data_IF_032324316206
#
_entry.id   IF_032324316206
#
_cell.length_a   1.000
_cell.length_b   1.000
_cell.length_c   1.000
_cell.angle_alpha   90.00
_cell.angle_beta   90.00
_cell.angle_gamma   90.00
#
_symmetry.space_group_name_H-M   'P 1'
#
loop_
_entity.id
_entity.type
_entity.pdbx_description
1 polymer ?
#
# COMPACT_ATOMS: atom_id res chain seq x y z
N UNK A 1 -19.43 20.46 7.52
CA UNK A 1 -18.15 20.91 7.39
C UNK A 1 -17.89 19.38 7.14
N UNK A 2 -17.45 19.29 5.91
CA UNK A 2 -17.04 18.01 5.45
C UNK A 2 -15.56 17.98 5.24
N UNK A 3 -15.01 16.44 5.64
CA UNK A 3 -14.15 15.76 5.76
C UNK A 3 -13.63 14.61 4.79
N UNK A 4 -12.67 14.76 3.95
CA UNK A 4 -12.34 13.82 3.10
C UNK A 4 -11.07 12.57 3.95
N UNK A 5 -11.70 11.52 3.97
CA UNK A 5 -10.67 10.47 4.63
C UNK A 5 -10.20 9.77 3.17
N UNK A 6 -9.00 8.66 3.11
CA UNK A 6 -8.24 8.66 2.35
C UNK A 6 -7.26 7.51 3.47
N UNK A 7 -6.05 6.40 2.88
CA UNK A 7 -4.90 6.24 3.17
C UNK A 7 -4.30 5.15 2.56
N UNK A 8 -3.41 4.75 3.05
CA UNK A 8 -2.64 3.80 2.45
C UNK A 8 -2.36 4.16 0.69
N UNK A 9 -1.65 5.55 0.66
CA UNK A 9 -1.02 5.49 -0.69
C UNK A 9 -0.25 4.93 -1.19
N UNK A 10 0.62 4.24 -0.68
CA UNK A 10 1.95 3.12 -0.68
C UNK A 10 3.12 4.21 -1.97
N UNK A 11 3.18 5.72 -2.01
CA UNK A 11 3.66 6.40 -2.30
C UNK A 11 5.11 5.47 -3.19
N UNK A 12 5.70 5.14 -4.20
CA UNK A 12 6.56 4.79 -4.87
C UNK A 12 6.86 3.35 -4.51
N UNK A 13 5.61 2.60 -4.30
CA UNK A 13 5.57 1.02 -4.54
C UNK A 13 6.17 0.78 -5.95
N UNK A 14 7.21 -0.33 -5.70
CA UNK A 14 7.67 -0.78 -7.21
C UNK A 14 7.13 -1.92 -7.83
N UNK A 15 7.11 -1.55 -9.44
CA UNK A 15 6.26 -2.31 -10.50
C UNK A 15 7.21 -3.72 -10.92
N UNK A 16 7.12 -4.59 -11.13
CA UNK A 16 8.22 -5.60 -11.94
C UNK A 16 8.48 -4.63 -13.29
N UNK A 17 7.78 -3.69 -13.91
CA UNK A 17 8.42 -2.82 -14.85
C UNK A 17 8.00 -1.13 -14.72
N UNK A 18 8.61 -1.28 -13.00
CA UNK A 18 9.08 0.85 -12.96
C UNK A 18 8.48 0.53 -11.56
N UNK A 19 7.73 1.69 -11.58
CA UNK A 19 6.99 2.19 -10.53
C UNK A 19 5.70 2.76 -11.00
N UNK A 20 4.88 2.56 -9.38
CA UNK A 20 3.32 3.00 -9.82
C UNK A 20 3.07 4.65 -9.39
N UNK A 21 4.11 5.51 -9.86
CA UNK A 21 3.95 6.99 -9.62
C UNK A 21 3.20 7.10 -10.63
N UNK A 22 2.95 7.00 -11.92
CA UNK A 22 2.33 7.16 -13.33
C UNK A 22 0.85 6.77 -12.39
N UNK A 23 0.20 5.94 -11.93
CA UNK A 23 -0.97 5.68 -11.39
C UNK A 23 -1.58 6.28 -10.00
N UNK A 24 -0.56 6.39 -9.12
CA UNK A 24 -0.16 7.28 -8.24
C UNK A 24 -0.66 9.07 -8.19
N UNK A 25 -0.11 9.20 -9.36
CA UNK A 25 -0.66 10.58 -9.84
C UNK A 25 -1.83 10.78 -10.17
N UNK A 26 -2.40 9.77 -10.86
CA UNK A 26 -3.67 10.22 -11.87
C UNK A 26 -4.63 9.70 -10.81
N UNK A 27 -4.45 9.00 -9.28
CA UNK A 27 -5.12 8.93 -8.53
C UNK A 27 -4.95 10.69 -7.37
N UNK A 28 -4.07 10.83 -7.36
CA UNK A 28 -3.75 12.47 -6.85
C UNK A 28 -4.74 13.20 -7.56
N UNK A 29 -4.76 13.14 -8.89
CA UNK A 29 -5.79 14.57 -9.93
C UNK A 29 -6.80 14.56 -9.58
N UNK A 30 -7.42 12.86 -9.32
CA UNK A 30 -8.76 12.58 -9.27
C UNK A 30 -9.22 13.20 -7.54
N UNK A 31 -8.02 12.84 -6.42
CA UNK A 31 -8.17 13.66 -5.38
C UNK A 31 -9.02 14.86 -5.38
N UNK A 32 -7.71 15.85 -6.15
CA UNK A 32 -7.88 16.78 -6.45
C UNK A 32 -9.36 17.47 -6.25
N UNK A 33 -9.37 17.22 -7.83
CA UNK A 33 -11.26 17.12 -8.46
C UNK A 33 -12.33 17.09 -7.39
N UNK A 34 -12.05 15.68 -6.44
CA UNK A 34 -12.95 15.50 -5.28
C UNK A 34 -12.77 16.51 -4.28
N UNK A 35 -11.60 16.76 -4.10
CA UNK A 35 -11.80 17.75 -2.95
C UNK A 35 -12.33 19.30 -3.45
N UNK A 36 -12.76 19.62 -4.55
CA UNK A 36 -13.26 20.92 -5.30
C UNK A 36 -14.48 20.80 -5.42
N UNK A 37 -15.30 19.54 -6.02
CA UNK A 37 -16.29 19.06 -6.39
C UNK A 37 -17.22 18.99 -5.66
N UNK A 38 -16.88 18.59 -3.97
CA UNK A 38 -17.85 18.23 -2.49
C UNK A 38 -17.04 19.43 -1.81
N UNK A 39 -16.95 19.98 -2.25
CA UNK A 39 -16.57 21.03 -1.27
C UNK A 39 -15.78 20.81 0.17
N UNK A 40 -14.50 20.02 -0.07
CA UNK A 40 -14.01 19.33 1.24
C UNK A 40 -13.20 20.46 2.10
N UNK A 41 -13.34 20.04 3.21
CA UNK A 41 -12.57 21.43 3.97
C UNK A 41 -11.54 21.34 4.92
N UNK A 42 -11.30 19.23 5.01
CA UNK A 42 -10.22 19.15 5.41
C UNK A 42 -9.92 17.39 4.60
N UNK A 43 -9.11 17.19 4.98
CA UNK A 43 -8.25 16.21 4.37
C UNK A 43 -7.33 15.24 5.52
N UNK A 44 -7.86 13.66 5.60
CA UNK A 44 -7.28 12.81 6.57
C UNK A 44 -6.87 11.69 5.67
N UNK A 45 -5.56 11.40 5.97
CA UNK A 45 -4.63 10.37 5.24
C UNK A 45 -4.34 9.48 6.38
N UNK A 46 -4.84 8.53 6.63
CA UNK A 46 -5.03 7.45 7.73
C UNK A 46 -3.22 6.63 8.12
N UNK A 47 -2.77 7.13 7.20
CA UNK A 47 -1.17 5.94 7.35
C UNK A 47 -0.90 5.45 5.96
N UNK A 48 0.56 5.00 6.10
CA UNK A 48 1.41 4.52 4.94
C UNK A 48 1.24 5.13 3.91
N UNK A 49 1.91 6.55 3.90
CA UNK A 49 1.61 7.64 2.57
C UNK A 49 3.22 6.95 1.95
N UNK A 50 4.01 6.27 2.26
CA UNK A 50 5.28 5.65 1.57
C UNK A 50 5.22 3.95 1.29
N UNK A 51 5.52 3.35 0.45
CA UNK A 51 5.74 1.79 0.66
C UNK A 51 6.38 1.58 1.29
N UNK A 52 7.96 2.18 1.59
CA UNK A 52 8.23 1.65 2.47
C UNK A 52 9.46 2.97 3.43
N UNK A 53 9.98 2.78 4.71
CA UNK A 53 10.49 3.87 5.33
C UNK A 53 11.51 4.06 4.80
N UNK A 54 12.73 3.66 3.43
CA UNK A 54 13.18 4.39 3.04
C UNK A 54 13.03 4.28 1.63
N UNK A 55 12.03 5.76 1.04
CA UNK A 55 11.34 6.19 0.32
C UNK A 55 12.45 6.67 -1.01
N UNK A 56 12.23 6.59 -2.34
CA UNK A 56 12.72 7.07 -3.53
C UNK A 56 12.27 8.41 -3.78
N UNK A 57 13.16 8.96 -4.34
CA UNK A 57 13.11 10.83 -4.71
C UNK A 57 11.82 11.33 -5.27
N UNK A 58 11.35 10.35 -6.16
CA UNK A 58 10.02 10.36 -6.80
C UNK A 58 8.71 10.30 -6.27
N UNK A 59 8.65 8.95 -5.59
CA UNK A 59 7.49 9.56 -4.33
C UNK A 59 7.70 10.74 -3.47
N UNK A 60 8.76 11.26 -3.14
CA UNK A 60 9.03 11.95 -2.13
C UNK A 60 8.30 13.54 -2.33
N UNK A 61 8.75 13.78 -4.45
CA UNK A 61 8.52 14.92 -5.03
C UNK A 61 7.19 14.65 -5.07
N UNK A 62 6.19 13.43 -5.32
CA UNK A 62 4.60 13.16 -5.36
C UNK A 62 3.92 13.46 -4.42
N UNK A 63 4.77 13.00 -3.39
CA UNK A 63 4.36 13.38 -1.77
C UNK A 63 4.55 14.99 -1.63
N UNK A 64 5.03 15.82 -1.92
CA UNK A 64 5.61 17.36 -1.73
C UNK A 64 4.61 17.80 -2.70
N UNK A 65 4.74 17.08 -4.18
CA UNK A 65 3.69 18.51 -4.56
C UNK A 65 2.17 18.01 -3.87
N UNK A 66 1.67 16.79 -3.83
CA UNK A 66 0.06 16.99 -3.57
C UNK A 66 0.11 17.65 -2.39
N UNK A 67 0.82 17.88 -0.92
CA UNK A 67 0.52 18.49 0.30
C UNK A 67 0.59 20.00 -0.39
N UNK A 68 1.54 20.31 -1.53
CA UNK A 68 1.46 21.67 -2.00
C UNK A 68 0.51 22.36 -2.83
N UNK A 69 -0.78 21.19 -3.54
CA UNK A 69 -1.91 21.57 -4.04
C UNK A 69 -2.91 21.52 -3.11
N UNK A 70 -3.03 20.89 -1.96
CA UNK A 70 -3.91 20.35 -1.27
C UNK A 70 -4.06 21.52 -0.12
N UNK A 71 -2.71 22.24 0.62
CA UNK A 71 -2.89 23.03 1.69
C UNK A 71 -2.47 24.29 1.19
N UNK A 72 -1.94 24.42 -0.01
CA UNK A 72 -1.47 25.83 -0.56
C UNK A 72 -2.61 26.09 -1.88
N UNK A 73 -2.77 25.57 -2.53
CA UNK A 73 -3.14 26.20 -3.84
C UNK A 73 -4.75 25.67 -3.92
N UNK A 74 -5.21 24.88 -2.95
CA UNK A 74 -6.72 24.26 -2.63
C UNK A 74 -7.38 25.20 -1.37
N UNK A 75 -5.79 25.84 -0.60
CA UNK A 75 -6.39 25.98 0.90
C UNK A 75 -6.83 24.93 1.93
N UNK A 76 -6.65 23.58 1.98
CA UNK A 76 -7.26 23.04 2.69
C UNK A 76 -6.64 22.37 3.81
N UNK A 77 -6.90 22.07 4.74
CA UNK A 77 -6.27 21.75 5.60
C UNK A 77 -5.92 19.98 6.38
N UNK A 78 -4.64 19.41 5.94
CA UNK A 78 -4.33 17.96 5.67
C UNK A 78 -3.95 17.42 6.91
N UNK A 79 -4.59 16.76 7.14
CA UNK A 79 -4.02 15.67 8.65
C UNK A 79 -3.53 14.02 8.13
N UNK A 80 -2.21 13.94 8.65
CA UNK A 80 -1.70 12.80 8.08
C UNK A 80 -1.14 12.14 9.47
N UNK A 81 -1.42 10.65 9.54
CA UNK A 81 -0.47 9.94 10.63
C UNK A 81 0.63 9.21 9.72
N UNK A 82 1.39 8.64 10.64
CA UNK A 82 2.20 7.15 10.01
C UNK A 82 1.82 6.13 10.15
N UNK A 83 1.87 5.54 8.90
CA UNK A 83 1.41 4.06 9.32
C UNK A 83 2.54 2.97 8.90
N UNK A 84 2.64 1.47 9.50
CA UNK A 84 3.64 0.87 9.33
C UNK A 84 4.91 0.62 8.57
N UNK A 85 4.50 1.12 7.42
CA UNK A 85 5.59 1.53 5.71
C UNK A 85 6.40 2.82 6.75
N UNK A 86 5.81 3.95 6.85
CA UNK A 86 5.91 5.06 6.95
C UNK A 86 7.79 5.41 8.16
N UNK A 87 8.36 5.94 7.59
CA UNK A 87 9.29 6.62 9.12
C UNK A 87 8.67 7.26 9.56
N UNK A 88 8.10 7.25 10.68
CA UNK A 88 7.42 8.80 11.35
C UNK A 88 8.33 10.18 11.39
N UNK A 89 9.61 9.56 11.83
CA UNK A 89 10.51 10.60 12.22
C UNK A 89 10.70 11.55 10.72
N UNK A 90 10.88 10.80 9.89
CA UNK A 90 10.77 11.46 8.63
C UNK A 90 9.90 12.40 8.14
N UNK A 91 8.99 11.36 8.02
CA UNK A 91 6.85 12.22 7.62
C UNK A 91 6.88 13.35 8.61
N UNK A 92 7.24 13.75 9.99
CA UNK A 92 7.23 14.50 10.74
C UNK A 92 8.46 15.09 10.35
N UNK A 93 9.45 15.60 9.87
CA UNK A 93 10.16 16.47 9.55
C UNK A 93 9.72 17.78 9.38
N UNK A 94 9.83 18.43 10.51
CA UNK A 94 9.88 20.45 10.18
C UNK A 94 8.16 20.85 10.30
N UNK A 95 7.42 19.74 11.13
CA UNK A 95 5.76 19.37 11.44
C UNK A 95 5.59 20.98 11.95
N UNK A 96 6.07 21.67 12.76
CA UNK A 96 5.77 23.24 13.20
C UNK A 96 5.93 24.00 11.87
N UNK A 97 6.53 23.69 11.32
CA UNK A 97 6.45 24.76 10.35
C UNK A 97 5.32 24.39 9.02
N UNK A 98 5.30 22.99 9.19
CA UNK A 98 3.93 22.44 7.98
C UNK A 98 2.57 22.43 8.72
N UNK A 99 2.22 22.83 9.94
CA UNK A 99 1.18 23.27 10.94
C UNK A 99 0.69 24.67 10.18
N UNK A 100 1.66 25.67 10.05
CA UNK A 100 1.43 26.94 9.65
C UNK A 100 1.21 27.06 8.09
N UNK A 101 1.40 25.70 7.30
CA UNK A 101 0.61 26.07 6.12
C UNK A 101 -0.71 24.84 5.97
N UNK A 102 -1.40 24.60 7.17
CA UNK A 102 -2.50 23.07 7.12
C UNK A 102 -2.34 22.02 7.26
N UNK A 103 -0.96 21.48 7.38
CA UNK A 103 -0.65 20.14 6.87
C UNK A 103 -0.14 19.52 8.96
N UNK A 104 -0.68 19.14 9.14
CA UNK A 104 -0.62 18.58 10.41
C UNK A 104 -0.42 16.95 10.30
N UNK A 105 1.25 16.86 10.88
CA UNK A 105 1.64 15.84 10.64
C UNK A 105 1.81 14.80 11.84
N UNK A 106 1.33 13.47 12.63
CA UNK A 106 1.75 12.98 13.68
C UNK A 106 2.61 11.63 12.93
N UNK A 107 3.90 11.50 13.25
CA UNK A 107 4.68 10.17 12.79
C UNK A 107 4.90 9.51 14.42
N UNK A 108 4.78 9.98 15.25
CA UNK A 108 4.67 9.07 16.28
C UNK A 108 4.10 9.45 17.61
N UNK A 109 3.24 8.77 18.12
CA UNK A 109 2.56 8.72 19.50
C UNK A 109 3.12 9.90 20.44
N UNK A 110 2.49 10.31 21.12
CA UNK A 110 2.67 11.17 22.40
C UNK A 110 1.90 11.02 23.69
N UNK A 111 2.26 10.95 24.45
CA UNK A 111 1.90 10.85 25.81
C UNK A 111 -0.03 11.63 25.63
N UNK A 112 0.30 13.00 25.17
CA UNK A 112 -0.71 14.41 25.75
C UNK A 112 -1.09 14.28 24.17
N UNK A 113 -2.12 13.30 23.62
CA UNK A 113 -2.88 13.00 22.51
C UNK A 113 -3.30 14.63 22.22
N UNK A 114 -3.29 15.58 21.47
CA UNK A 114 -3.90 16.82 21.76
C UNK A 114 -4.92 16.24 20.19
N UNK A 115 -6.53 17.53 19.92
CA UNK A 115 -6.99 17.30 18.75
C UNK A 115 -5.95 18.57 17.80
N UNK A 116 -6.46 18.33 16.42
CA UNK A 116 -6.20 19.54 15.40
C UNK A 116 -7.70 19.75 14.93
N UNK A 117 -7.62 21.05 16.01
CA UNK A 117 -9.84 21.54 15.91
C UNK A 117 -9.82 21.94 14.57
N UNK A 118 -10.59 21.79 13.89
CA UNK A 118 -11.27 22.20 12.56
C UNK A 118 -12.55 22.40 12.73
N UNK A 119 -13.35 23.76 12.37
CA UNK A 119 -14.60 23.91 11.95
C UNK A 119 -15.30 23.34 13.43
N UNK A 120 -16.05 22.75 13.46
CA UNK A 120 -16.69 22.18 14.65
C UNK A 120 -15.86 20.61 14.99
N UNK A 121 -15.07 20.45 14.43
CA UNK A 121 -14.92 18.91 14.45
C UNK A 121 -13.20 19.03 15.64
N UNK A 122 -12.99 17.90 16.55
CA UNK A 122 -11.90 17.40 16.97
C UNK A 122 -11.03 16.16 16.64
N UNK A 123 -10.25 16.54 15.88
CA UNK A 123 -9.40 15.21 15.16
C UNK A 123 -8.12 14.84 16.25
N UNK A 124 -8.19 13.20 16.25
CA UNK A 124 -6.99 12.78 17.20
C UNK A 124 -6.06 12.17 16.62
N UNK A 125 -4.92 12.67 16.35
CA UNK A 125 -4.25 11.78 15.08
C UNK A 125 -3.12 10.58 16.22
N UNK A 126 -3.63 9.11 15.87
CA UNK A 126 -3.16 8.18 16.37
C UNK A 126 -1.90 7.21 15.51
N UNK A 127 -1.04 7.51 15.16
CA UNK A 127 -0.18 7.07 14.21
C UNK A 127 0.10 5.70 14.56
N UNK A 128 0.54 4.73 13.85
CA UNK A 128 1.18 3.30 14.00
C UNK A 128 1.90 3.62 15.45
N UNK A 129 1.54 2.34 15.96
CA UNK A 129 2.67 2.25 17.22
C UNK A 129 2.84 1.06 17.48
N UNK A 130 3.89 0.70 18.50
CA UNK A 130 3.64 -0.59 19.55
C UNK A 130 3.73 -0.78 20.82
N UNK A 131 2.65 -1.30 21.34
CA UNK A 131 2.31 -2.02 22.63
C UNK A 131 3.74 -1.06 23.66
N UNK A 132 5.01 -1.05 23.62
CA UNK A 132 6.23 -1.38 24.35
C UNK A 132 5.97 0.39 24.48
N UNK A 133 5.57 1.20 23.31
CA UNK A 133 5.98 2.91 23.26
C UNK A 133 4.89 2.99 24.44
N UNK A 134 3.72 2.46 24.24
CA UNK A 134 2.34 3.03 25.69
C UNK A 134 3.26 2.57 26.58
N UNK A 135 3.60 1.52 26.86
CA UNK A 135 4.35 1.10 28.22
C UNK A 135 5.33 2.22 28.60
N UNK A 136 5.86 2.83 27.58
CA UNK A 136 6.98 3.39 27.89
C UNK A 136 6.34 4.88 28.64
N UNK A 137 5.33 5.65 27.88
CA UNK A 137 4.29 6.56 28.57
C UNK A 137 3.77 6.16 29.95
N UNK A 138 3.29 4.84 30.12
CA UNK A 138 2.46 4.62 31.39
C UNK A 138 3.78 3.17 32.04
N UNK A 139 4.71 3.38 32.39
CA UNK A 139 5.32 2.32 33.35
C UNK A 139 4.70 1.74 34.56
N UNK A 140 3.93 2.06 34.80
CA UNK A 140 2.96 2.04 36.04
C UNK A 140 1.82 0.88 35.69
N UNK A 141 1.70 1.02 34.67
CA UNK A 141 0.41 0.53 34.26
C UNK A 141 1.18 -0.94 33.04
N UNK A 142 2.45 -0.93 33.51
CA UNK A 142 2.56 -2.05 32.47
C UNK A 142 1.61 -3.15 32.32
N UNK A 143 1.08 -3.95 33.68
CA UNK A 143 0.97 -5.22 34.08
C UNK A 143 -0.56 -5.06 33.53
N UNK A 144 -1.15 -3.88 33.50
CA UNK A 144 -2.46 -3.62 32.53
C UNK A 144 -2.47 -3.42 31.28
N UNK A 145 -1.12 -3.55 30.40
CA UNK A 145 -1.25 -3.23 28.85
C UNK A 145 -0.47 -4.84 28.51
N UNK A 146 -1.08 -5.67 28.61
CA UNK A 146 -0.59 -7.05 28.37
C UNK A 146 -0.64 -7.38 26.42
N UNK A 147 -1.76 -6.27 25.91
CA UNK A 147 -1.49 -6.64 24.38
C UNK A 147 -1.99 -5.31 23.59
N UNK A 148 -1.60 -5.19 22.58
CA UNK A 148 -1.92 -3.96 21.65
C UNK A 148 -3.05 -3.43 21.80
N UNK A 149 -4.02 -3.77 22.18
CA UNK A 149 -5.60 -3.87 22.30
C UNK A 149 -5.92 -2.96 23.45
N UNK A 150 -5.31 -3.44 24.37
CA UNK A 150 -5.45 -2.97 25.90
C UNK A 150 -3.86 -1.60 25.85
N UNK A 151 -3.21 -1.51 24.78
CA UNK A 151 -2.49 -0.12 24.64
C UNK A 151 -2.98 0.69 24.32
N UNK A 152 -3.95 0.61 22.81
CA UNK A 152 -4.76 1.61 21.96
C UNK A 152 -5.66 1.38 22.95
N UNK A 153 -6.55 0.94 23.77
CA UNK A 153 -7.51 1.65 25.01
C UNK A 153 -7.00 2.33 25.85
N UNK A 154 -5.66 2.00 26.56
CA UNK A 154 -4.85 3.41 27.56
C UNK A 154 -5.00 4.22 26.12
N UNK A 155 -4.74 4.70 25.87
CA UNK A 155 -4.73 6.16 24.16
C UNK A 155 -6.10 6.43 24.00
N UNK A 156 -6.93 5.81 23.71
CA UNK A 156 -8.54 6.17 23.64
C UNK A 156 -8.87 6.86 24.87
N UNK A 157 -9.14 6.21 25.97
CA UNK A 157 -9.33 6.72 27.50
C UNK A 157 -8.85 7.46 27.87
N UNK A 158 -7.49 7.99 27.31
CA UNK A 158 -6.99 9.33 27.92
C UNK A 158 -7.51 10.58 26.92
N UNK A 159 -7.54 10.25 25.51
CA UNK A 159 -8.51 11.22 24.56
C UNK A 159 -9.66 11.45 25.67
N UNK A 160 -10.92 10.58 25.39
CA UNK A 160 -11.90 10.58 26.60
C UNK A 160 -11.85 11.30 27.47
N UNK A 161 -10.94 11.61 28.37
CA UNK A 161 -10.83 12.45 29.37
C UNK A 161 -10.94 13.67 29.63
N UNK A 162 -10.18 14.01 28.42
CA UNK A 162 -10.38 15.57 27.33
C UNK A 162 -11.47 15.90 25.97
N UNK A 163 -11.72 15.25 25.54
CA UNK A 163 -12.95 15.56 24.89
C UNK A 163 -13.79 16.48 25.05
N UNK A 164 -13.83 17.37 24.21
CA UNK A 164 -15.41 18.19 24.19
C UNK A 164 -16.59 17.81 23.57
N UNK A 165 -17.41 16.98 24.85
CA UNK A 165 -18.74 16.38 24.09
C UNK A 165 -19.87 17.37 23.43
N UNK A 166 -19.43 18.66 23.12
CA UNK A 166 -19.96 19.72 22.18
C UNK A 166 -19.67 19.68 20.93
N UNK A 167 -18.14 18.81 20.83
CA UNK A 167 -17.69 18.72 19.36
C UNK A 167 -17.35 17.44 19.05
N UNK A 168 -17.47 17.73 17.44
CA UNK A 168 -17.67 16.05 16.78
C UNK A 168 -16.21 15.69 16.81
N UNK A 169 -16.17 14.74 17.83
CA UNK A 169 -14.60 13.79 18.01
C UNK A 169 -14.24 12.87 16.94
N UNK A 170 -13.40 13.12 16.15
CA UNK A 170 -12.77 12.04 15.26
C UNK A 170 -11.08 11.34 15.54
N UNK A 171 -11.46 10.42 15.84
CA UNK A 171 -10.21 9.22 15.84
C UNK A 171 -9.49 9.04 14.22
N UNK A 172 -8.10 9.57 14.00
CA UNK A 172 -7.75 9.22 13.15
C UNK A 172 -6.90 7.82 13.29
N UNK A 173 -6.64 6.29 12.69
CA UNK A 173 -5.50 5.59 13.27
C UNK A 173 -5.38 4.69 12.17
N UNK A 174 -4.34 4.40 12.35
CA UNK A 174 -3.37 3.27 11.52
C UNK A 174 -3.62 1.71 12.15
N UNK A 175 -4.38 0.66 12.33
CA UNK A 175 -4.32 -0.46 13.17
C UNK A 175 -5.32 -1.21 12.21
N UNK A 176 -5.02 -2.48 12.75
CA UNK A 176 -5.97 -3.70 12.36
C UNK A 176 -7.19 -4.13 13.38
N UNK A 177 -8.40 -3.83 12.98
CA UNK A 177 -9.40 -4.33 13.63
C UNK A 177 -9.65 -5.72 13.31
N UNK A 178 -10.05 -6.70 14.45
CA UNK A 178 -10.74 -8.16 14.44
C UNK A 178 -10.82 -8.76 13.62
N UNK A 179 -12.17 -7.66 13.02
CA UNK A 179 -13.10 -8.17 12.50
C UNK A 179 -13.19 -7.93 10.84
N UNK A 180 -12.31 -7.55 10.48
CA UNK A 180 -11.89 -6.73 9.51
C UNK A 180 -11.32 -7.73 8.33
N UNK A 181 -12.13 -7.65 6.98
CA UNK A 181 -11.71 -8.27 6.12
C UNK A 181 -9.98 -7.94 5.39
N UNK A 182 -9.40 -8.71 5.23
CA UNK A 182 -7.94 -9.00 4.09
C UNK A 182 -8.50 -8.56 3.16
N UNK A 183 -7.14 -8.00 2.38
CA UNK A 183 -6.85 -8.45 0.69
C UNK A 183 -5.24 -9.02 0.96
N UNK A 184 -5.13 -9.61 -0.30
CA UNK A 184 -3.57 -10.28 -0.67
C UNK A 184 -2.42 -9.30 -0.49
N UNK A 185 -2.56 -8.29 -0.37
CA UNK A 185 -1.68 -7.26 -0.12
C UNK A 185 -1.26 -7.16 1.58
N UNK A 186 -2.81 -7.24 2.17
CA UNK A 186 -2.59 -6.85 3.92
C UNK A 186 -2.15 -7.95 4.39
N UNK A 187 -2.65 -9.33 3.81
CA UNK A 187 -1.96 -10.83 4.22
C UNK A 187 -0.28 -10.37 4.41
N UNK A 188 0.12 -10.39 3.15
CA UNK A 188 2.07 -10.15 2.96
C UNK A 188 2.66 -9.11 4.27
N UNK A 189 1.93 -7.96 4.42
CA UNK A 189 2.31 -7.34 5.74
C UNK A 189 2.31 -7.78 7.63
N UNK A 190 0.57 -8.89 7.13
CA UNK A 190 0.79 -9.29 8.25
C UNK A 190 1.69 -10.43 9.26
N UNK A 191 2.76 -11.25 8.21
CA UNK A 191 3.50 -12.20 8.25
C UNK A 191 4.70 -11.74 9.62
N UNK A 192 4.47 -11.77 10.83
CA UNK A 192 4.63 -10.87 11.91
C UNK A 192 4.41 -10.14 13.22
N UNK A 193 3.19 -9.78 13.09
CA UNK A 193 2.91 -8.86 13.69
C UNK A 193 1.01 -8.25 14.22
N UNK A 194 0.98 -10.28 14.48
CA UNK A 194 -0.71 -10.17 14.31
C UNK A 194 -1.22 -9.32 15.79
N UNK A 195 -1.45 -7.87 15.92
CA UNK A 195 -2.12 -6.99 16.98
C UNK A 195 -3.24 -6.62 16.74
N UNK A 196 -3.94 -7.12 16.45
CA UNK A 196 -5.52 -6.82 16.20
C UNK A 196 -6.02 -6.28 17.20
N UNK A 197 -6.92 -5.53 17.36
CA UNK A 197 -7.83 -4.43 18.47
C UNK A 197 -9.22 -4.65 17.92
N UNK A 198 -10.19 -4.65 19.26
CA UNK A 198 -11.21 -4.86 18.99
C UNK A 198 -11.84 -3.11 18.34
N UNK A 199 -12.86 -3.08 17.86
CA UNK A 199 -13.55 -2.41 17.49
C UNK A 199 -14.47 -1.54 18.39
N UNK A 200 -14.32 -1.83 19.84
CA UNK A 200 -14.85 -1.46 20.89
C UNK A 200 -14.16 -0.41 21.78
N UNK A 201 -12.43 -0.58 21.30
CA UNK A 201 -11.53 0.39 21.59
C UNK A 201 -12.31 2.01 21.05
N UNK A 202 -12.56 2.09 20.30
CA UNK A 202 -13.20 3.37 19.71
C UNK A 202 -14.44 3.83 19.99
N UNK A 203 -15.18 3.06 20.63
CA UNK A 203 -16.76 3.42 21.25
C UNK A 203 -16.20 5.14 22.06
N UNK A 204 -17.59 5.80 21.55
CA UNK A 204 -17.90 7.26 21.91
C UNK A 204 -17.39 8.03 20.88
N UNK A 205 -16.78 7.94 20.28
CA UNK A 205 -16.17 8.99 19.21
C UNK A 205 -16.72 8.97 17.77
N UNK A 206 -17.21 10.02 16.87
CA UNK A 206 -17.89 10.84 15.94
C UNK A 206 -17.94 9.82 14.54
N UNK A 207 -16.61 9.80 14.49
CA UNK A 207 -16.22 9.13 13.59
C UNK A 207 -14.44 8.62 13.52
N UNK A 208 -14.52 7.49 12.96
CA UNK A 208 -13.03 6.81 12.96
C UNK A 208 -12.53 6.62 11.69
N UNK A 209 -11.60 7.18 11.24
CA UNK A 209 -10.63 6.93 10.16
C UNK A 209 -9.73 6.17 10.25
N UNK A 210 -9.78 5.12 9.87
CA UNK A 210 -8.72 3.37 9.73
C UNK A 210 -8.33 3.90 8.43
N UNK A 211 -6.46 3.20 8.51
CA UNK A 211 -6.28 3.02 7.46
C UNK A 211 -5.21 1.75 7.74
N UNK A 212 -4.60 1.07 7.27
CA UNK A 212 -3.77 -0.65 7.48
C UNK A 212 -4.38 -1.54 6.68
N UNK A 213 -5.63 -1.36 6.12
CA UNK A 213 -6.87 -2.82 5.58
C UNK A 213 -6.75 -1.66 4.19
N UNK A 214 -6.20 -2.48 3.01
CA UNK A 214 -6.14 -1.65 1.94
C UNK A 214 -7.85 -2.17 1.15
N UNK A 215 -8.73 -3.17 1.47
CA UNK A 215 -10.14 -3.16 1.45
C UNK A 215 -10.64 -2.46 1.92
N UNK A 216 -11.40 -1.06 1.16
CA UNK A 216 -13.07 -0.22 1.92
C UNK A 216 -13.93 -0.97 2.42
N UNK A 217 -13.81 -0.69 3.85
CA UNK A 217 -15.02 -1.74 4.26
C UNK A 217 -15.52 -1.17 5.58
N UNK A 218 -16.67 -0.71 5.89
CA UNK A 218 -17.54 -0.50 7.28
C UNK A 218 -17.30 -1.46 7.94
N UNK A 219 -16.86 -1.25 9.50
CA UNK A 219 -16.46 -2.13 10.55
C UNK A 219 -18.11 -1.47 11.56
N UNK A 220 -18.20 -0.57 11.44
CA UNK A 220 -19.38 0.02 11.87
C UNK A 220 -19.92 1.31 11.05
N UNK A 221 -21.11 1.67 11.67
CA UNK A 221 -21.51 2.80 10.64
C UNK A 221 -21.00 3.82 10.93
N UNK A 222 -19.82 4.15 12.43
CA UNK A 222 -19.05 4.73 12.00
C UNK A 222 -17.45 4.51 12.01
N UNK A 223 -16.85 3.47 12.15
CA UNK A 223 -15.75 3.03 12.09
C UNK A 223 -15.44 2.58 10.98
N UNK A 224 -15.03 3.12 9.99
CA UNK A 224 -15.06 2.75 8.19
C UNK A 224 -13.19 2.68 8.10
N UNK A 225 -12.97 2.06 7.33
CA UNK A 225 -11.72 1.70 6.09
C UNK A 225 -11.90 2.44 4.99
N UNK A 226 -11.05 3.19 4.48
CA UNK A 226 -11.31 4.15 3.12
C UNK A 226 -10.79 2.94 2.11
N UNK A 227 -9.53 2.01 2.58
CA UNK A 227 -8.93 0.93 1.58
C UNK A 227 -7.93 2.15 0.98
N UNK A 228 -6.79 1.35 0.20
CA UNK A 228 -6.02 1.97 -0.75
C UNK A 228 -6.68 2.67 -1.75
N UNK A 229 -6.30 3.78 -2.29
CA UNK A 229 -6.52 4.08 -3.57
C UNK A 229 -6.47 3.75 -4.69
N UNK A 230 -5.64 2.87 -5.03
CA UNK A 230 -5.24 2.04 -6.32
C UNK A 230 -5.31 0.56 -5.74
N UNK A 231 -4.95 -0.48 -6.35
CA UNK A 231 -4.99 -1.95 -6.49
C UNK A 231 -3.67 -2.14 -6.46
N UNK A 232 -3.22 -2.66 -5.42
CA UNK A 232 -1.96 -2.82 -5.01
C UNK A 232 -1.44 -4.76 -5.44
N UNK A 233 -2.48 -5.28 -5.58
CA UNK A 233 -2.44 -7.01 -5.43
C UNK A 233 -2.87 -7.21 -6.51
N UNK A 234 -3.00 -8.74 -7.33
CA UNK A 234 -3.91 -9.72 -7.59
C UNK A 234 -4.86 -10.35 -6.74
N UNK A 235 -5.66 -10.94 -7.43
CA UNK A 235 -6.72 -11.80 -6.35
C UNK A 235 -7.95 -10.94 -5.52
N UNK A 236 -8.07 -10.74 -4.53
CA UNK A 236 -9.25 -10.45 -3.86
C UNK A 236 -9.32 -8.85 -4.19
N UNK A 237 -8.14 -7.94 -4.55
CA UNK A 237 -8.81 -6.41 -5.18
C UNK A 237 -8.97 -6.08 -6.67
N UNK A 238 -8.75 -7.19 -6.93
CA UNK A 238 -9.13 -7.07 -8.91
C UNK A 238 -10.96 -6.90 -8.68
N UNK A 239 -11.25 -6.96 -8.10
CA UNK A 239 -12.91 -6.98 -7.78
C UNK A 239 -13.65 -6.13 -6.81
N UNK A 240 -12.08 -5.46 -6.15
CA UNK A 240 -12.73 -4.17 -5.16
C UNK A 240 -12.83 -3.00 -6.07
N UNK A 241 -13.97 -1.82 -5.66
CA UNK A 241 -13.98 -0.74 -5.90
C UNK A 241 -13.47 0.29 -4.82
N UNK A 242 -12.37 0.53 -5.70
CA UNK A 242 -11.20 1.68 -4.66
C UNK A 242 -12.09 2.96 -4.35
N UNK A 243 -11.99 3.65 -3.75
CA UNK A 243 -12.18 4.79 -2.96
C UNK A 243 -12.03 5.80 -2.07
N UNK A 244 -12.43 7.22 -2.27
CA UNK A 244 -12.26 7.84 -0.84
C UNK A 244 -13.98 7.81 0.08
N UNK A 245 -13.81 8.73 1.27
CA UNK A 245 -14.78 8.70 1.97
C UNK A 245 -15.46 10.28 2.59
N UNK A 246 -16.10 10.69 2.22
CA UNK A 246 -16.57 11.87 2.81
C UNK A 246 -17.07 11.83 4.31
N UNK A 247 -16.89 12.68 5.04
CA UNK A 247 -18.01 12.43 6.62
C UNK A 247 -18.56 13.70 6.62
N UNK A 248 -19.52 14.18 6.73
CA UNK A 248 -20.19 15.23 6.88
C UNK A 248 -20.34 15.52 8.16
N UNK A 249 -19.89 16.57 9.42
CA UNK A 249 -19.59 17.18 10.26
C UNK A 249 -21.20 17.17 11.15
N UNK A 250 -21.84 17.77 10.66
CA UNK A 250 -22.97 18.11 10.42
C UNK A 250 -23.98 17.37 10.52
N UNK A 251 -24.49 16.65 9.40
CA UNK A 251 -25.63 15.37 9.03
C UNK A 251 -25.12 14.04 9.73
N UNK A 252 -23.54 14.24 9.80
CA UNK A 252 -23.01 12.52 10.60
C UNK A 252 -23.20 11.27 9.32
N UNK A 253 -23.50 11.97 7.94
CA UNK A 253 -23.30 11.05 6.81
C UNK A 253 -21.80 10.84 6.24
N UNK A 254 -21.79 9.81 5.53
CA UNK A 254 -20.61 9.34 5.12
C UNK A 254 -21.43 8.90 3.80
N UNK A 255 -20.02 9.69 2.49
CA UNK A 255 -20.34 9.47 1.21
C UNK A 255 -19.40 8.59 0.43
N UNK A 256 -19.38 7.66 -0.24
CA UNK A 256 -18.62 7.09 -0.76
C UNK A 256 -18.44 7.61 -2.31
N UNK A 257 -16.82 7.96 -2.55
CA UNK A 257 -16.52 7.99 -3.82
C UNK A 257 -15.65 7.56 -4.29
N UNK A 258 -15.90 6.55 -5.64
CA UNK A 258 -15.22 5.87 -6.54
C UNK A 258 -14.46 6.30 -6.97
N UNK A 259 -12.96 5.68 -6.80
CA UNK A 259 -11.65 6.07 -7.71
C UNK A 259 -11.42 5.04 -8.70
N UNK A 260 -11.14 5.91 -9.99
CA UNK A 260 -10.56 5.36 -11.34
C UNK A 260 -9.44 4.62 -11.43
N UNK A 261 -9.13 3.56 -12.20
CA UNK A 261 -7.74 3.21 -12.01
C UNK A 261 -6.76 3.71 -13.44
N UNK A 262 -5.58 4.22 -13.73
CA UNK A 262 -4.89 4.35 -14.32
C UNK A 262 -4.86 3.13 -15.06
N UNK A 263 -4.33 2.31 -14.45
CA UNK A 263 -4.09 0.33 -14.92
C UNK A 263 -4.96 -0.25 -14.00
N UNK A 264 -5.84 -1.07 -14.07
CA UNK A 264 -6.70 -1.93 -13.72
C UNK A 264 -5.66 -3.16 -13.00
N UNK A 265 -6.11 -4.16 -12.47
CA UNK A 265 -5.44 -5.55 -12.31
C UNK A 265 -6.42 -6.81 -12.70
N UNK A 266 -5.83 -7.96 -13.40
CA UNK A 266 -6.74 -8.79 -13.96
C UNK A 266 -5.71 -9.93 -13.79
N UNK A 267 -6.55 -11.32 -13.47
CA UNK A 267 -6.06 -12.25 -13.09
C UNK A 267 -6.80 -13.16 -15.07
N UNK A 268 -5.55 -13.74 -15.71
CA UNK A 268 -5.85 -14.47 -16.53
C UNK A 268 -5.39 -15.78 -16.78
N UNK A 269 -6.34 -17.14 -16.81
CA UNK A 269 -6.20 -18.42 -17.30
C UNK A 269 -6.30 -19.38 -18.20
N UNK A 270 -5.62 -19.99 -18.57
CA UNK A 270 -5.84 -20.83 -19.64
C UNK A 270 -5.09 -21.53 -20.55
N UNK A 271 -5.31 -22.41 -21.85
CA UNK A 271 -4.64 -22.69 -23.01
C UNK A 271 -3.47 -21.59 -23.01
N UNK A 272 -2.53 -21.85 -23.64
CA UNK A 272 -1.90 -20.88 -24.92
C UNK A 272 -2.54 -20.06 -25.80
N UNK A 273 -3.50 -21.14 -26.64
CA UNK A 273 -3.98 -20.76 -27.38
C UNK A 273 -5.59 -19.88 -27.49
N UNK A 274 -6.39 -20.29 -26.04
CA UNK A 274 -7.26 -19.31 -25.36
C UNK A 274 -6.59 -17.87 -25.37
N UNK A 275 -5.75 -17.82 -24.38
CA UNK A 275 -4.92 -16.74 -24.09
C UNK A 275 -4.51 -15.67 -25.57
N UNK A 276 -4.28 -16.47 -26.15
CA UNK A 276 -3.82 -16.02 -27.96
C UNK A 276 -4.56 -15.14 -28.60
N UNK A 277 -5.63 -15.70 -28.49
CA UNK A 277 -7.22 -15.23 -29.07
C UNK A 277 -8.22 -14.53 -28.58
N UNK A 278 -7.82 -14.12 -27.16
CA UNK A 278 -7.94 -13.04 -26.12
C UNK A 278 -7.96 -11.40 -27.37
N UNK A 279 -9.27 -10.89 -27.13
CA UNK A 279 -8.58 -9.07 -27.36
C UNK A 279 -7.65 -8.80 -26.07
N UNK A 280 -6.81 -7.72 -26.81
CA UNK A 280 -5.90 -6.97 -26.40
C UNK A 280 -6.48 -5.94 -25.00
N UNK A 281 -6.03 -6.46 -23.96
CA UNK A 281 -6.28 -5.29 -22.89
C UNK A 281 -5.67 -4.54 -22.72
N UNK A 282 -5.99 -3.57 -22.52
CA UNK A 282 -5.42 -1.86 -22.61
C UNK A 282 -5.33 -1.03 -20.96
N UNK A 283 -4.48 -0.72 -20.37
CA UNK A 283 -4.79 0.21 -19.15
C UNK A 283 -4.87 -1.26 -18.02
N UNK A 284 -4.05 -2.20 -18.00
CA UNK A 284 -4.67 -3.66 -17.57
C UNK A 284 -2.94 -4.25 -16.92
N UNK A 285 -2.63 -4.21 -15.45
CA UNK A 285 -1.99 -5.03 -15.12
C UNK A 285 -2.27 -6.72 -14.89
N UNK A 286 -1.54 -7.41 -15.88
CA UNK A 286 -2.13 -8.60 -15.81
C UNK A 286 -0.95 -9.61 -15.45
N UNK A 287 -1.71 -10.67 -14.61
CA UNK A 287 -1.16 -11.92 -13.89
C UNK A 287 -2.21 -13.40 -14.84
N UNK A 288 -0.94 -13.52 -15.55
CA UNK A 288 -1.26 -14.69 -16.46
C UNK A 288 -0.90 -16.00 -16.27
N UNK A 289 -1.67 -17.09 -16.75
CA UNK A 289 -1.30 -18.53 -15.29
C UNK A 289 -2.10 -19.02 -17.19
N UNK A 290 -0.72 -20.12 -17.83
CA UNK A 290 -0.70 -20.06 -19.26
C UNK A 290 -0.80 -21.96 -18.60
N UNK A 291 -1.45 -22.95 -18.94
CA UNK A 291 -2.26 -24.26 -18.33
C UNK A 291 -1.62 -25.44 -19.34
N UNK A 292 -1.00 -25.01 -20.13
CA UNK A 292 -0.44 -26.22 -21.72
C UNK A 292 0.91 -25.78 -21.75
N UNK A 293 1.50 -25.03 -21.18
CA UNK A 293 2.83 -24.26 -21.41
C UNK A 293 4.00 -24.32 -20.00
N UNK A 294 5.38 -23.97 -19.82
CA UNK A 294 5.96 -24.19 -19.41
C UNK A 294 6.43 -22.84 -19.08
N UNK A 295 6.19 -21.73 -17.93
CA UNK A 295 6.39 -20.38 -18.10
C UNK A 295 8.05 -19.81 -18.68
N UNK A 296 8.47 -19.26 -19.66
CA UNK A 296 9.46 -18.85 -20.01
C UNK A 296 9.73 -17.54 -20.48
N UNK A 297 11.04 -16.75 -20.58
CA UNK A 297 11.08 -15.71 -21.28
C UNK A 297 10.91 -15.71 -22.52
N UNK A 298 10.39 -16.58 -23.05
CA UNK A 298 10.30 -16.63 -24.68
C UNK A 298 8.39 -16.47 -24.36
N UNK A 299 7.96 -17.52 -24.14
CA UNK A 299 6.76 -17.27 -23.97
C UNK A 299 6.14 -16.01 -23.07
N UNK A 300 6.80 -15.62 -22.37
CA UNK A 300 6.69 -13.85 -21.84
C UNK A 300 6.57 -12.93 -23.16
N UNK A 301 7.72 -13.07 -23.77
CA UNK A 301 7.98 -12.36 -24.74
C UNK A 301 7.33 -12.39 -25.82
N UNK A 302 6.89 -13.32 -26.17
CA UNK A 302 5.12 -13.97 -27.58
C UNK A 302 4.06 -12.67 -27.19
N UNK A 303 3.49 -13.36 -25.03
CA UNK A 303 2.39 -12.67 -24.62
C UNK A 303 2.39 -10.96 -24.95
N UNK A 304 3.81 -10.74 -24.21
CA UNK A 304 3.83 -8.85 -24.62
C UNK A 304 3.51 -8.76 -25.67
N UNK A 305 3.76 -8.77 -26.69
CA UNK A 305 3.21 -8.23 -28.16
C UNK A 305 2.03 -8.35 -27.99
N UNK A 306 1.05 -8.60 -27.06
CA UNK A 306 -0.18 -8.23 -27.21
C UNK A 306 -0.45 -7.72 -26.06
N UNK A 307 -0.52 -8.54 -24.63
CA UNK A 307 -0.25 -7.86 -23.85
C UNK A 307 0.75 -7.12 -22.86
N UNK A 308 1.03 -5.69 -23.21
CA UNK A 308 2.55 -5.54 -22.37
C UNK A 308 2.54 -5.43 -21.45
N UNK A 309 1.38 -5.25 -20.42
CA UNK A 309 1.63 -4.93 -18.66
C UNK A 309 1.46 -6.29 -18.68
N UNK A 310 2.10 -7.47 -18.51
CA UNK A 310 2.18 -8.88 -17.64
C UNK A 310 3.22 -8.94 -17.01
N UNK A 311 2.54 -8.57 -15.51
CA UNK A 311 3.74 -8.21 -14.35
C UNK A 311 4.00 -9.89 -13.83
N UNK A 312 2.85 -10.89 -14.05
CA UNK A 312 3.36 -12.15 -13.50
C UNK A 312 2.89 -13.29 -14.88
N UNK A 313 3.91 -14.04 -15.09
CA UNK A 313 3.30 -14.82 -15.61
C UNK A 313 3.77 -16.39 -15.27
N UNK A 314 2.93 -17.61 -14.61
CA UNK A 314 2.78 -19.03 -14.58
C UNK A 314 2.35 -20.12 -15.67
N UNK A 315 3.02 -21.06 -15.60
CA UNK A 315 2.81 -22.10 -16.44
C UNK A 315 2.97 -23.59 -15.57
N UNK A 316 3.19 -24.05 -16.52
CA UNK A 316 3.16 -25.71 -16.00
C UNK A 316 3.76 -25.92 -15.23
N UNK A 317 4.26 -26.88 -14.31
CA UNK A 317 5.74 -27.07 -13.17
C UNK A 317 6.23 -28.33 -14.52
N UNK A 318 7.43 -28.73 -14.60
CA UNK A 318 8.12 -29.64 -15.06
C UNK A 318 7.84 -30.56 -14.75
N UNK A 319 7.52 -31.94 -15.67
CA UNK A 319 7.02 -33.38 -14.95
C UNK A 319 8.64 -34.14 -14.44
N UNK A 320 8.34 -34.33 -13.12
CA UNK A 320 9.63 -34.63 -12.22
C UNK A 320 10.12 -33.44 -11.20
N UNK A 321 9.84 -32.75 -10.78
CA UNK A 321 9.90 -32.06 -9.45
C UNK A 321 8.63 -32.13 -8.67
N UNK A 322 8.27 -32.63 -7.86
CA UNK A 322 7.49 -33.37 -6.90
C UNK A 322 6.90 -31.99 -6.59
N UNK A 323 6.82 -30.65 -6.60
CA UNK A 323 6.67 -29.71 -6.16
C UNK A 323 5.74 -28.75 -7.33
N UNK A 324 4.49 -28.17 -7.10
CA UNK A 324 4.35 -27.49 -8.24
C UNK A 324 5.33 -25.96 -8.24
N UNK A 325 5.95 -25.84 -9.05
CA UNK A 325 7.01 -25.03 -9.51
C UNK A 325 6.57 -24.09 -10.56
N UNK A 326 5.90 -22.85 -9.95
CA UNK A 326 5.48 -22.01 -10.53
C UNK A 326 6.88 -21.03 -10.78
N UNK A 327 7.42 -20.72 -11.78
CA UNK A 327 8.56 -20.16 -11.81
C UNK A 327 8.14 -18.72 -12.02
N UNK A 328 8.06 -17.65 -11.20
CA UNK A 328 7.82 -16.72 -11.01
C UNK A 328 8.74 -15.58 -12.05
N UNK A 329 8.59 -14.82 -12.80
CA UNK A 329 9.29 -13.77 -13.68
C UNK A 329 10.92 -13.01 -12.36
N UNK A 330 9.62 -12.97 -11.01
CA UNK A 330 11.07 -12.29 -10.29
C UNK A 330 11.96 -13.78 -10.21
N UNK A 331 11.95 -14.66 -10.14
CA UNK A 331 13.12 -15.59 -10.53
C UNK A 331 13.82 -15.58 -11.59
N UNK A 332 12.88 -15.49 -12.55
CA UNK A 332 13.83 -15.37 -13.93
C UNK A 332 14.57 -14.11 -13.94
N UNK A 333 14.02 -13.14 -13.56
CA UNK A 333 14.84 -11.82 -13.57
C UNK A 333 15.98 -12.08 -12.34
N UNK A 334 16.15 -12.43 -11.03
CA UNK A 334 16.72 -12.50 -10.35
C UNK A 334 18.15 -13.43 -10.80
N UNK A 335 17.52 -14.56 -11.53
CA UNK A 335 18.79 -15.34 -12.10
C UNK A 335 20.07 -14.01 -13.19
N UNK A 336 21.43 -14.59 -12.49
CA UNK A 336 22.19 -14.05 -13.43
C UNK A 336 22.29 -15.08 -14.85
N UNK A 337 23.63 -14.50 -15.83
CA UNK A 337 23.61 -15.04 -16.88
C UNK A 337 24.22 -16.31 -17.08
N UNK A 338 24.88 -16.81 -15.96
CA UNK A 338 24.81 -18.28 -15.57
C UNK A 338 24.21 -18.99 -14.80
N UNK A 339 23.31 -18.67 -13.62
CA UNK A 339 22.49 -19.47 -13.30
C UNK A 339 21.18 -19.59 -15.06
N UNK A 340 20.66 -18.50 -15.82
CA UNK A 340 20.51 -18.69 -17.11
C UNK A 340 20.68 -20.09 -17.91
N UNK A 341 21.95 -20.05 -17.89
CA UNK A 341 23.10 -20.66 -18.83
C UNK A 341 23.03 -22.33 -18.25
N UNK A 342 23.20 -22.61 -16.80
CA UNK A 342 22.91 -23.75 -16.05
C UNK A 342 21.52 -24.60 -16.12
N UNK A 343 20.56 -23.34 -16.13
CA UNK A 343 18.94 -24.01 -16.65
C UNK A 343 18.53 -24.20 -17.69
N UNK A 344 19.59 -23.44 -18.61
CA UNK A 344 18.89 -23.99 -20.09
C UNK A 344 19.73 -25.70 -20.69
N UNK A 345 21.00 -25.66 -20.29
CA UNK A 345 21.64 -26.88 -20.07
C UNK A 345 21.21 -28.09 -19.31
N UNK A 346 20.72 -28.08 -18.01
CA UNK A 346 19.89 -29.10 -17.00
C UNK A 346 18.79 -29.28 -17.81
N UNK A 347 17.82 -27.94 -18.43
CA UNK A 347 16.13 -28.69 -19.07
C UNK A 347 16.03 -28.90 -20.39
N UNK A 348 17.35 -28.56 -21.30
CA UNK A 348 17.61 -28.59 -22.53
C UNK A 348 17.99 -30.00 -22.73
N UNK A 349 19.25 -30.37 -22.29
CA UNK A 349 20.13 -31.49 -22.32
C UNK A 349 20.38 -32.55 -21.47
N UNK A 350 19.59 -32.17 -19.83
CA UNK A 350 19.83 -32.90 -18.78
C UNK A 350 21.18 -32.99 -18.32
N UNK A 351 21.99 -31.63 -18.48
CA UNK A 351 22.99 -31.79 -18.20
C UNK A 351 23.65 -30.51 -16.86
N UNK A 352 24.00 -31.33 -16.15
CA UNK A 352 24.52 -30.51 -15.13
C UNK A 352 25.63 -29.84 -15.47
N UNK A 353 26.22 -28.59 -15.61
CA UNK A 353 27.79 -28.10 -15.76
C UNK A 353 28.44 -28.34 -14.66
N UNK A 354 29.53 -28.31 -14.87
CA UNK A 354 30.72 -28.92 -13.46
C UNK A 354 31.18 -27.25 -13.23
N UNK A 355 31.63 -27.40 -12.44
CA UNK A 355 32.26 -26.14 -11.88
C UNK A 355 33.32 -25.40 -12.51
N UNK A 356 34.06 -26.34 -13.45
CA UNK A 356 34.56 -25.40 -14.05
C UNK A 356 34.32 -25.19 -15.62
N UNK A 357 33.58 -25.53 -16.01
CA UNK A 357 32.85 -25.21 -17.38
C UNK A 357 32.25 -23.95 -17.06
N UNK A 358 31.09 -23.79 -16.01
CA UNK A 358 30.37 -22.85 -14.83
C UNK A 358 32.00 -21.32 -14.86
N UNK A 359 32.92 -21.58 -14.38
CA UNK A 359 34.01 -20.79 -14.71
C UNK A 359 34.40 -20.47 -16.04
N UNK A 360 34.57 -21.17 -16.98
CA UNK A 360 34.72 -20.98 -18.35
C UNK A 360 33.78 -20.33 -19.02
N UNK A 361 32.26 -20.38 -18.76
CA UNK A 361 31.32 -19.54 -19.07
C UNK A 361 31.35 -18.17 -18.88
N UNK A 362 31.31 -17.92 -17.22
CA UNK A 362 31.90 -16.54 -16.77
C UNK A 362 33.11 -15.90 -17.17
N UNK A 363 34.01 -16.59 -17.30
CA UNK A 363 35.24 -15.86 -18.24
C UNK A 363 35.01 -15.43 -19.60
N UNK A 364 34.46 -15.92 -20.74
CA UNK A 364 33.59 -15.88 -21.95
C UNK A 364 33.02 -14.55 -21.87
N UNK A 365 31.34 -14.51 -21.02
CA UNK A 365 30.79 -13.75 -20.68
C UNK A 365 31.57 -12.05 -20.62
N UNK A 366 32.40 -11.93 -19.26
CA UNK A 366 33.27 -11.24 -19.31
C UNK A 366 34.28 -10.45 -20.51
N UNK A 367 34.84 -11.54 -20.92
CA UNK A 367 35.35 -10.92 -22.30
C UNK A 367 34.53 -10.07 -23.19
N UNK A 368 33.42 -10.51 -23.44
CA UNK A 368 32.36 -10.31 -24.43
C UNK A 368 31.97 -9.21 -24.04
N UNK A 369 31.68 -8.48 -22.38
CA UNK A 369 31.10 -7.39 -22.38
C UNK A 369 32.09 -6.74 -22.00
N UNK A 370 33.38 -6.63 -21.94
CA UNK A 370 34.43 -5.67 -21.95
C UNK A 370 34.95 -5.21 -23.55
N UNK A 371 34.95 -6.15 -24.21
CA UNK A 371 34.84 -5.89 -25.50
C UNK A 371 33.77 -4.74 -26.09
N UNK A 372 32.23 -4.95 -25.60
CA UNK A 372 31.18 -3.86 -26.46
C UNK A 372 31.60 -2.24 -25.49
N UNK A 373 32.17 -2.64 -24.42
CA UNK A 373 32.41 -0.94 -23.72
C UNK A 373 33.36 -0.14 -24.22
N UNK A 374 34.31 -0.86 -25.00
CA UNK A 374 35.60 -0.28 -26.25
C UNK A 374 35.18 -0.24 -27.75
N UNK A 375 34.02 -0.06 -27.79
CA UNK A 375 33.33 0.22 -29.44
C UNK A 375 31.96 1.46 -29.05
#
# INVERSE_FOLDING_TARGET
>A
MRILHTSDWHLGMPLKLGTMIADQQYFLDQLYSIIEEYDVNAVICAGDIYDSSVTNAEAIELYSSAITKICKELGKKMIVIAGNHDSGARLASGRELLEMAGLYVSGKIVKDIRPVSIGNADIYPIPFFNRDEVIAFYPDKKSEIPSQEAAAKVLCDHIRESMDPSRVNIIVSHAFITSAELSDSDRAAQVGQATSVSKDVFDGFDYVALGHIHKPQAITETIRYSGSPIKYSFGAEETQVKQVLIYDTNSKEITSVALNMLHDRKSLSGTYEEIRIMDSIENCYLKVTVTDRIASLELLSELREKFPCILELYGMAYEGSGAETSITIDELTKLDETDIMIRFLEEQYHFTPSKDQINLYKEVVKSIGEEADLG
#
